data_IF_297701707408
#
_entry.id   IF_297701707408
#
_cell.length_a   1.000
_cell.length_b   1.000
_cell.length_c   1.000
_cell.angle_alpha   90.00
_cell.angle_beta   90.00
_cell.angle_gamma   90.00
#
_symmetry.space_group_name_H-M   'P 1'
#
loop_
_entity.id
_entity.type
_entity.pdbx_description
1 polymer ?
#
# COMPACT_ATOMS: atom_id res chain seq x y z
N UNK A 1 -32.16 -2.37 -61.21
CA UNK A 1 -32.00 -1.18 -60.64
C UNK A 1 -31.89 -1.80 -59.44
N UNK A 2 -30.64 -1.85 -58.27
CA UNK A 2 -30.60 -2.25 -57.19
C UNK A 2 -30.46 -0.85 -56.61
N UNK A 3 -31.36 -1.09 -55.54
CA UNK A 3 -30.98 0.05 -54.35
C UNK A 3 -31.27 -0.11 -52.86
N UNK A 4 -30.03 -0.53 -52.28
CA UNK A 4 -30.24 -1.30 -51.14
C UNK A 4 -31.04 -0.13 -50.46
N UNK A 5 -31.20 -0.70 -49.06
CA UNK A 5 -30.97 0.15 -47.54
C UNK A 5 -31.71 -0.64 -46.83
N UNK A 6 -30.16 -1.65 -46.17
CA UNK A 6 -30.06 -1.98 -44.62
C UNK A 6 -29.47 -1.59 -43.82
N UNK A 7 -30.06 -0.09 -42.92
CA UNK A 7 -29.30 0.77 -41.89
C UNK A 7 -29.93 1.34 -41.27
N UNK A 8 -30.83 -0.06 -39.98
CA UNK A 8 -31.34 0.72 -39.42
C UNK A 8 -31.09 -0.29 -37.81
N UNK A 9 -29.66 -0.47 -37.59
CA UNK A 9 -29.45 -1.80 -36.73
C UNK A 9 -27.94 -1.37 -36.00
N UNK A 10 -27.22 -0.60 -36.36
CA UNK A 10 -26.17 0.12 -35.80
C UNK A 10 -25.81 0.82 -34.48
N UNK A 11 -27.33 1.55 -33.93
CA UNK A 11 -27.11 2.80 -32.99
C UNK A 11 -26.71 1.53 -31.59
N UNK A 12 -27.12 0.91 -31.08
CA UNK A 12 -27.01 0.88 -29.64
C UNK A 12 -26.15 -0.47 -29.62
N UNK A 13 -24.89 -0.73 -29.95
CA UNK A 13 -24.03 -1.57 -29.50
C UNK A 13 -22.55 -0.71 -29.00
N UNK A 14 -22.43 0.63 -29.09
CA UNK A 14 -21.61 1.95 -28.95
C UNK A 14 -21.50 2.20 -27.53
N UNK A 15 -22.36 2.00 -26.60
CA UNK A 15 -22.70 2.62 -25.38
C UNK A 15 -22.20 1.65 -24.16
N UNK A 16 -22.03 0.20 -24.52
CA UNK A 16 -21.37 -0.56 -23.46
C UNK A 16 -19.95 -0.77 -23.78
N UNK A 17 -19.37 -0.05 -24.54
CA UNK A 17 -17.84 -0.48 -24.68
C UNK A 17 -17.16 0.36 -23.55
N UNK A 18 -17.33 1.49 -23.45
CA UNK A 18 -17.11 2.84 -22.62
C UNK A 18 -16.95 2.25 -20.64
N UNK A 19 -17.37 0.88 -20.49
CA UNK A 19 -17.49 0.40 -18.91
C UNK A 19 -16.22 -0.17 -18.80
N UNK A 20 -14.91 0.09 -19.61
CA UNK A 20 -13.20 -0.42 -19.79
C UNK A 20 -12.59 0.85 -18.83
N UNK A 21 -11.72 0.31 -17.80
CA UNK A 21 -11.26 0.76 -17.02
C UNK A 21 -10.59 2.10 -16.52
N UNK A 22 -11.56 2.27 -15.83
CA UNK A 22 -11.14 2.94 -14.25
C UNK A 22 -11.07 2.02 -12.96
N UNK A 23 -10.66 1.04 -12.87
CA UNK A 23 -10.25 0.45 -11.56
C UNK A 23 -8.97 1.35 -11.26
N UNK A 24 -8.64 1.70 -10.24
CA UNK A 24 -8.01 2.37 -9.88
C UNK A 24 -6.77 1.73 -9.63
N UNK A 25 -5.66 2.40 -10.46
CA UNK A 25 -4.71 2.19 -10.80
C UNK A 25 -3.16 2.19 -9.50
N UNK A 26 -4.23 2.78 -8.36
CA UNK A 26 -3.28 3.01 -6.97
C UNK A 26 -3.01 1.59 -6.03
N UNK A 27 -3.14 0.49 -7.14
CA UNK A 27 -2.02 -0.67 -6.77
C UNK A 27 -1.07 -1.00 -6.82
N UNK A 28 -1.14 -0.13 -7.78
CA UNK A 28 0.66 -0.35 -8.27
C UNK A 28 1.78 0.56 -7.24
N UNK A 29 2.75 -0.22 -7.05
CA UNK A 29 3.88 0.40 -6.31
C UNK A 29 4.01 1.09 -4.60
N UNK A 30 3.28 0.12 -4.05
CA UNK A 30 3.64 0.14 -2.76
C UNK A 30 5.50 -0.16 -2.54
N UNK A 31 5.65 -1.76 -3.29
CA UNK A 31 6.90 -2.26 -3.26
C UNK A 31 7.81 -1.23 -4.05
N UNK A 32 7.77 -1.13 -5.03
CA UNK A 32 8.63 0.19 -5.92
C UNK A 32 9.53 1.20 -5.33
N UNK A 33 8.52 1.95 -4.48
CA UNK A 33 8.73 3.38 -3.85
C UNK A 33 10.07 3.80 -3.35
N UNK A 34 10.25 2.23 -2.17
CA UNK A 34 11.59 2.67 -1.55
C UNK A 34 11.50 4.08 -0.50
N UNK A 35 10.19 4.12 -0.31
CA UNK A 35 9.30 4.95 0.62
C UNK A 35 8.18 4.99 1.11
N UNK A 36 7.99 5.17 2.28
CA UNK A 36 6.05 4.80 2.51
C UNK A 36 5.02 6.00 3.17
N UNK A 37 4.07 6.15 2.14
CA UNK A 37 3.27 7.09 2.48
C UNK A 37 2.62 7.21 3.54
N UNK A 38 1.47 8.37 3.54
CA UNK A 38 0.45 8.50 5.30
C UNK A 38 -0.76 7.25 4.83
N UNK A 39 -0.49 7.02 3.34
CA UNK A 39 -1.87 5.94 3.18
C UNK A 39 -1.52 4.61 3.50
N UNK A 40 -0.23 4.27 2.66
CA UNK A 40 0.36 2.76 3.14
C UNK A 40 0.71 2.60 4.86
N UNK A 41 0.99 3.79 5.64
CA UNK A 41 1.18 3.80 7.37
C UNK A 41 -0.07 3.70 7.63
N UNK A 42 -1.47 4.75 7.29
CA UNK A 42 -2.81 4.32 7.92
C UNK A 42 -3.18 2.84 7.75
N UNK A 43 -2.67 2.26 6.64
CA UNK A 43 -3.05 0.67 6.77
C UNK A 43 -2.10 -0.67 8.07
N UNK A 44 -1.42 -0.08 8.44
CA UNK A 44 -0.56 -0.78 9.40
C UNK A 44 -0.98 -0.58 10.48
N UNK A 45 -1.37 -2.02 11.30
CA UNK A 45 -2.28 -2.06 12.17
C UNK A 45 -1.54 -2.78 13.51
N UNK A 46 -2.29 -2.57 15.01
CA UNK A 46 -1.49 -3.48 15.76
C UNK A 46 -1.80 -4.99 15.82
N UNK A 47 -0.66 -5.99 15.99
CA UNK A 47 -0.86 -7.43 15.66
C UNK A 47 -0.53 -7.72 14.59
N UNK A 48 -0.43 -6.71 13.17
CA UNK A 48 0.43 -6.94 12.05
C UNK A 48 1.72 -7.71 12.24
N UNK A 49 1.88 -9.00 11.80
CA UNK A 49 3.38 -9.37 11.56
C UNK A 49 4.57 -7.97 11.17
N UNK A 50 5.48 -8.33 11.34
CA UNK A 50 6.70 -8.09 10.50
C UNK A 50 6.79 -7.63 9.17
N UNK A 51 6.12 -9.54 8.76
CA UNK A 51 6.57 -9.63 7.16
C UNK A 51 4.73 -9.27 6.49
N UNK A 52 4.09 -9.03 7.40
CA UNK A 52 2.59 -8.06 6.91
C UNK A 52 2.78 -6.26 6.92
N UNK A 53 3.93 -6.14 7.79
CA UNK A 53 3.89 -4.59 7.38
C UNK A 53 4.54 -3.98 6.73
N UNK A 54 5.92 -4.84 6.24
CA UNK A 54 6.79 -4.40 4.90
C UNK A 54 6.16 -4.90 3.84
N UNK A 55 5.66 -5.68 3.47
CA UNK A 55 4.42 -5.96 2.28
C UNK A 55 3.26 -4.59 2.44
N UNK A 56 3.08 -4.27 3.15
CA UNK A 56 1.68 -2.84 3.70
C UNK A 56 2.83 -1.44 2.91
N UNK A 57 4.02 -1.95 3.61
CA UNK A 57 4.26 -0.35 3.48
C UNK A 57 5.25 -0.52 2.07
N UNK A 58 6.22 -1.83 1.59
CA UNK A 58 6.97 -1.91 0.61
C UNK A 58 8.03 -0.77 0.40
N UNK A 59 8.64 -0.07 1.26
CA UNK A 59 9.48 0.53 1.71
C UNK A 59 10.89 -0.74 2.63
N UNK A 60 12.07 -0.11 2.01
CA UNK A 60 12.95 -0.49 3.05
C UNK A 60 13.02 0.07 4.34
N UNK A 61 13.51 -0.79 5.17
CA UNK A 61 13.34 -0.38 6.74
C UNK A 61 14.62 -0.61 7.03
N UNK A 62 15.13 0.54 7.99
CA UNK A 62 16.43 -0.22 9.22
C UNK A 62 15.69 -0.56 10.59
N UNK A 63 16.12 -1.33 10.65
CA UNK A 63 16.16 -1.60 12.32
C UNK A 63 16.79 -0.94 13.17
N UNK A 64 15.84 -0.17 14.46
CA UNK A 64 16.99 0.19 15.69
C UNK A 64 16.07 -0.43 17.02
N UNK A 65 16.88 -1.32 17.33
CA UNK A 65 16.87 -1.86 18.90
C UNK A 65 16.87 -0.65 19.68
N UNK A 66 15.48 0.03 20.08
CA UNK A 66 16.04 0.95 21.04
C UNK A 66 14.28 0.81 22.16
N UNK A 67 13.48 0.07 22.07
CA UNK A 67 12.34 -0.43 22.37
C UNK A 67 12.49 -0.67 23.47
N UNK A 68 13.37 -0.56 24.55
CA UNK A 68 13.28 -1.48 25.84
C UNK A 68 13.44 -2.32 25.75
N UNK A 69 13.00 -3.32 26.93
CA UNK A 69 13.85 -4.81 27.16
C UNK A 69 12.26 -6.02 26.11
N UNK A 70 12.34 -5.79 24.98
CA UNK A 70 11.14 -6.79 24.08
C UNK A 70 10.32 -6.26 22.82
N UNK A 71 11.03 -4.90 22.69
CA UNK A 71 10.49 -4.24 21.70
C UNK A 71 11.58 -3.79 19.82
N UNK A 72 11.63 -3.41 19.27
CA UNK A 72 12.07 -3.21 17.94
C UNK A 72 11.03 -2.38 17.44
N UNK A 73 11.93 -1.34 17.20
CA UNK A 73 11.84 -0.12 16.41
C UNK A 73 11.96 0.06 14.99
N UNK A 74 10.95 0.09 13.46
CA UNK A 74 11.39 -0.04 12.28
C UNK A 74 11.50 1.50 11.87
N UNK A 75 12.42 2.11 11.18
CA UNK A 75 12.40 3.30 10.66
C UNK A 75 12.24 3.34 9.23
N UNK A 76 11.34 3.83 8.48
CA UNK A 76 11.18 3.96 7.24
C UNK A 76 11.13 5.27 6.43
N UNK A 77 11.80 5.22 5.04
CA UNK A 77 12.12 6.70 4.56
C UNK A 77 10.19 7.16 4.34
N UNK A 78 9.98 8.41 4.81
CA UNK A 78 8.80 8.82 4.45
C UNK A 78 8.93 9.44 2.96
N UNK A 79 7.38 8.93 1.40
CA UNK A 79 7.61 9.43 0.54
C UNK A 79 7.99 11.33 0.29
N UNK A 80 7.46 12.63 1.56
CA UNK A 80 7.86 13.72 1.43
C UNK A 80 8.94 14.22 1.47
N UNK A 81 10.17 13.33 2.16
CA UNK A 81 11.42 13.30 2.17
C UNK A 81 11.89 14.07 3.41
N UNK A 82 11.05 14.66 4.26
CA UNK A 82 11.18 15.25 5.43
C UNK A 82 10.82 14.09 6.74
N UNK A 83 10.07 13.19 6.83
CA UNK A 83 9.76 13.10 8.04
C UNK A 83 10.34 11.10 7.83
N UNK A 84 10.60 10.52 8.53
CA UNK A 84 10.20 9.27 8.74
C UNK A 84 9.26 8.05 9.50
N UNK A 85 8.77 7.03 8.75
CA UNK A 85 7.27 6.46 9.48
C UNK A 85 8.30 5.46 10.43
N UNK A 86 7.74 5.34 11.57
CA UNK A 86 8.13 4.57 12.83
C UNK A 86 6.87 3.57 12.96
N UNK A 87 7.83 2.17 12.88
CA UNK A 87 6.84 0.66 13.73
C UNK A 87 7.47 0.49 14.47
N UNK A 88 6.97 0.37 15.84
CA UNK A 88 7.33 0.05 16.95
C UNK A 88 6.74 -1.63 16.62
N UNK A 89 7.50 -2.93 17.38
CA UNK A 89 6.87 -3.95 17.37
C UNK A 89 7.31 -4.70 18.72
N UNK A 90 5.87 -5.13 19.32
CA UNK A 90 6.89 -6.38 20.53
C UNK A 90 7.19 -7.70 19.93
N UNK A 91 8.31 -7.63 20.39
CA UNK A 91 9.00 -8.99 20.23
C UNK A 91 8.79 -9.91 22.04
N UNK A 92 7.62 -11.14 21.22
CA UNK A 92 7.87 -11.74 22.22
C UNK A 92 8.49 -12.75 22.61
N UNK A 93 9.02 -13.55 23.90
CA UNK A 93 9.82 -14.18 24.31
C UNK A 93 9.55 -15.62 23.21
N UNK A 94 8.30 -15.73 22.77
CA UNK A 94 7.98 -17.19 21.77
C UNK A 94 7.11 -16.55 20.93
N UNK A 95 7.38 -16.76 19.68
CA UNK A 95 6.70 -16.09 18.37
C UNK A 95 6.51 -15.28 17.40
N UNK A 96 6.23 -14.71 16.71
CA UNK A 96 6.54 -13.48 15.82
C UNK A 96 6.56 -12.06 16.64
N UNK A 97 7.28 -11.57 15.89
CA UNK A 97 7.14 -9.65 16.51
C UNK A 97 5.89 -9.18 15.70
N UNK A 98 5.72 -8.47 16.36
CA UNK A 98 3.95 -7.73 16.10
C UNK A 98 3.83 -6.16 16.20
N UNK A 99 3.13 -5.01 15.10
CA UNK A 99 3.27 -4.23 15.14
C UNK A 99 2.22 -3.67 16.38
N UNK A 100 2.88 -2.24 17.31
CA UNK A 100 2.16 -2.13 18.04
C UNK A 100 1.83 -1.00 18.21
N UNK A 101 2.28 -0.01 17.53
CA UNK A 101 2.00 1.55 17.20
C UNK A 101 2.93 2.10 15.99
N UNK A 102 2.41 3.04 15.58
CA UNK A 102 3.04 3.72 14.36
C UNK A 102 3.33 5.16 14.64
N UNK A 103 3.53 5.87 14.46
CA UNK A 103 4.29 7.32 14.43
C UNK A 103 5.13 8.07 13.01
N UNK A 104 4.58 8.96 12.98
CA UNK A 104 5.03 10.32 11.52
C UNK A 104 6.83 11.09 12.96
N UNK A 105 7.95 11.08 12.41
CA UNK A 105 9.11 11.66 13.13
C UNK A 105 9.56 12.58 11.67
N UNK A 106 9.68 14.18 12.59
CA UNK A 106 10.91 14.16 11.80
C UNK A 106 12.31 14.10 11.63
#
# INVERSE_FOLDING_TARGET
>A
MLTLSAALLGSLASVLALAALAAPAEAAASGARGCASAVELSHVHRGMTTATVDRTLGARHVATTSGGAGAVVWRYPACDGAHRALVTFLVPAHGAAHAYSTRWTA
#
